data_IF_489819016306
#
_entry.id   IF_489819016306
#
_cell.length_a   1.000
_cell.length_b   1.000
_cell.length_c   1.000
_cell.angle_alpha   90.00
_cell.angle_beta   90.00
_cell.angle_gamma   90.00
#
_symmetry.space_group_name_H-M   'P 1'
#
loop_
_entity.id
_entity.type
_entity.pdbx_description
1 polymer ?
#
# COMPACT_ATOMS: atom_id res chain seq x y z
N UNK A 1 -30.84 3.40 16.83
CA UNK A 1 -30.24 3.89 15.89
C UNK A 1 -28.97 2.85 15.14
N UNK A 2 -29.50 2.62 13.79
CA UNK A 2 -28.16 2.20 13.24
C UNK A 2 -27.50 3.26 12.98
N UNK A 3 -26.15 3.63 13.41
CA UNK A 3 -25.08 4.41 12.37
C UNK A 3 -24.57 3.78 10.84
N UNK A 4 -25.18 4.76 10.29
CA UNK A 4 -25.03 4.56 8.89
C UNK A 4 -23.02 4.35 8.70
N UNK A 5 -22.74 2.90 8.12
CA UNK A 5 -21.30 2.93 7.97
C UNK A 5 -20.97 3.96 6.66
N UNK A 6 -20.17 4.72 7.20
CA UNK A 6 -19.68 5.73 6.55
C UNK A 6 -18.66 5.06 5.96
N UNK A 7 -18.89 5.05 4.76
CA UNK A 7 -17.37 3.89 3.90
C UNK A 7 -16.81 5.01 3.31
N UNK A 8 -15.25 5.29 3.31
CA UNK A 8 -15.30 6.21 2.32
C UNK A 8 -13.60 5.27 1.51
N UNK A 9 -13.63 5.84 0.23
CA UNK A 9 -12.90 4.98 -0.76
C UNK A 9 -11.85 6.16 -1.49
N UNK A 10 -10.49 6.02 -1.20
CA UNK A 10 -9.24 6.53 -1.90
C UNK A 10 -9.15 5.87 -3.02
N UNK A 11 -9.03 6.30 -4.23
CA UNK A 11 -7.85 5.50 -5.48
C UNK A 11 -7.12 7.25 -5.87
N UNK A 12 -5.76 6.66 -6.28
CA UNK A 12 -5.22 7.37 -6.82
C UNK A 12 -3.83 7.29 -7.38
N UNK A 13 -3.25 7.77 -8.53
CA UNK A 13 -1.93 7.23 -9.02
C UNK A 13 -1.22 8.94 -9.50
N UNK A 14 0.21 8.51 -8.54
CA UNK A 14 0.65 9.85 -8.52
C UNK A 14 2.37 9.33 -9.34
N UNK A 15 2.76 10.38 -10.14
CA UNK A 15 3.75 10.35 -10.85
C UNK A 15 4.77 11.09 -9.36
N UNK A 16 5.85 10.45 -9.77
CA UNK A 16 6.75 11.01 -8.37
C UNK A 16 8.25 11.76 -9.66
N UNK A 17 9.15 12.77 -8.80
CA UNK A 17 10.41 13.34 -9.22
C UNK A 17 11.04 12.72 -10.18
N UNK A 18 11.43 11.22 -9.97
CA UNK A 18 11.91 10.62 -10.54
C UNK A 18 11.44 9.23 -11.50
N UNK A 19 10.06 9.76 -12.20
CA UNK A 19 9.30 9.53 -13.18
C UNK A 19 8.68 8.20 -12.60
N UNK A 20 9.35 7.60 -11.55
CA UNK A 20 8.13 6.28 -11.31
C UNK A 20 6.63 6.85 -10.67
N UNK A 21 6.06 5.54 -10.20
CA UNK A 21 4.13 5.48 -10.12
C UNK A 21 3.58 4.89 -8.86
N UNK A 22 3.27 5.69 -8.02
CA UNK A 22 2.95 4.80 -6.81
C UNK A 22 1.25 5.58 -7.34
N UNK A 23 0.90 3.75 -7.43
CA UNK A 23 -1.10 3.62 -7.03
C UNK A 23 -1.48 3.44 -5.30
N UNK A 24 -2.38 4.46 -5.40
CA UNK A 24 -2.45 4.04 -4.14
C UNK A 24 -4.30 3.56 -4.52
N UNK A 25 -4.55 3.22 -3.60
CA UNK A 25 -5.93 2.24 -2.96
C UNK A 25 -6.38 2.32 -1.45
N UNK A 26 -6.69 2.93 -1.01
CA UNK A 26 -7.70 2.71 0.06
C UNK A 26 -9.07 2.66 0.80
N UNK A 27 -9.52 1.75 1.53
CA UNK A 27 -10.92 1.47 2.12
C UNK A 27 -10.66 1.78 3.74
N UNK A 28 -11.93 2.96 3.99
CA UNK A 28 -11.87 3.51 5.40
C UNK A 28 -13.18 3.43 5.77
N UNK A 29 -13.40 2.29 6.60
CA UNK A 29 -14.89 2.00 7.31
C UNK A 29 -14.74 3.08 8.59
N UNK A 30 -15.12 3.91 8.68
CA UNK A 30 -15.77 4.37 10.48
C UNK A 30 -14.33 5.09 11.05
N UNK A 31 -13.20 5.93 10.24
CA UNK A 31 -12.07 6.30 10.17
C UNK A 31 -11.28 5.64 10.40
N UNK A 32 -11.00 3.84 10.08
CA UNK A 32 -9.91 3.49 10.08
C UNK A 32 -9.92 2.52 8.81
N UNK A 33 -8.52 2.54 8.30
CA UNK A 33 -8.73 1.78 6.84
C UNK A 33 -8.67 0.13 7.04
N UNK A 34 -9.17 -0.62 6.39
CA UNK A 34 -9.83 -1.53 6.45
C UNK A 34 -9.39 -2.37 5.74
N UNK A 35 -8.67 -2.03 4.08
CA UNK A 35 -8.23 -2.77 3.46
C UNK A 35 -7.04 -1.35 2.49
N UNK A 36 -5.93 -1.61 2.27
CA UNK A 36 -4.91 -1.06 1.35
C UNK A 36 -4.06 -1.99 0.11
N UNK A 37 -3.97 -1.02 -0.76
CA UNK A 37 -2.84 -1.71 -1.61
C UNK A 37 -2.43 -0.28 -2.12
N UNK A 38 -0.60 -0.14 -2.20
CA UNK A 38 -0.16 0.97 -2.55
C UNK A 38 0.95 -0.19 -3.55
N UNK A 39 1.43 0.37 -4.94
CA UNK A 39 2.31 0.14 -6.06
C UNK A 39 3.64 1.27 -6.23
N UNK A 40 4.28 0.53 -6.25
CA UNK A 40 5.25 1.82 -6.67
C UNK A 40 6.04 0.86 -7.73
N UNK A 41 6.00 1.53 -8.93
CA UNK A 41 5.89 0.84 -10.18
C UNK A 41 7.01 2.04 -10.96
N UNK A 42 7.97 1.20 -11.79
CA UNK A 42 8.51 1.71 -13.14
C UNK A 42 7.81 2.66 -13.93
N UNK A 43 8.28 3.53 -14.81
CA UNK A 43 7.50 4.26 -16.02
C UNK A 43 6.72 3.31 -16.82
N UNK A 44 7.43 2.03 -16.64
CA UNK A 44 6.58 1.30 -17.83
C UNK A 44 5.75 0.26 -17.01
N UNK A 45 5.14 0.75 -16.35
CA UNK A 45 4.05 0.44 -14.88
C UNK A 45 4.70 -1.28 -14.68
N UNK A 46 5.89 -1.59 -14.89
CA UNK A 46 6.54 -2.70 -14.04
C UNK A 46 6.74 -2.85 -12.56
N UNK A 47 6.17 -3.47 -11.53
CA UNK A 47 6.27 -3.73 -10.65
C UNK A 47 7.33 -3.45 -9.31
N UNK A 48 7.71 -1.91 -8.78
CA UNK A 48 9.31 -2.27 -7.71
C UNK A 48 8.89 -3.27 -6.64
N UNK A 49 8.21 -2.09 -6.02
CA UNK A 49 7.07 -3.03 -4.50
C UNK A 49 5.71 -3.20 -4.69
N UNK A 50 4.88 -4.15 -3.94
CA UNK A 50 4.17 -3.62 -3.80
C UNK A 50 3.47 -4.00 -2.53
N UNK A 51 2.68 -3.19 -1.68
CA UNK A 51 2.46 -3.25 -0.14
C UNK A 51 1.12 -3.38 0.08
N UNK A 52 0.60 -4.71 0.44
CA UNK A 52 -0.87 -4.77 0.32
C UNK A 52 -1.43 -5.67 2.14
N UNK A 53 -2.57 -5.79 2.66
CA UNK A 53 -3.28 -6.22 3.23
C UNK A 53 -4.16 -7.38 3.24
N UNK A 54 -3.87 -7.90 2.19
CA UNK A 54 -4.95 -8.90 1.69
C UNK A 54 -4.17 -10.40 2.62
N UNK A 55 -5.67 -10.78 3.31
CA UNK A 55 -5.59 -11.91 4.16
C UNK A 55 -5.52 -13.44 3.64
N UNK A 56 -4.29 -13.31 3.02
CA UNK A 56 -3.27 -14.12 2.37
C UNK A 56 -2.46 -15.22 2.93
N UNK A 57 -1.63 -13.98 3.21
CA UNK A 57 0.08 -15.09 3.83
C UNK A 57 0.00 -14.82 5.24
N UNK A 58 -0.60 -15.91 5.62
CA UNK A 58 -0.78 -16.02 7.19
C UNK A 58 0.98 -16.48 7.49
N UNK A 59 1.73 -16.61 6.75
CA UNK A 59 2.89 -17.08 7.10
C UNK A 59 3.98 -15.86 7.89
N UNK A 60 3.41 -14.82 7.43
CA UNK A 60 4.40 -13.27 7.29
C UNK A 60 3.97 -13.25 8.49
N UNK A 61 5.22 -12.39 9.73
CA UNK A 61 5.52 -12.25 11.17
C UNK A 61 4.61 -10.93 11.24
N UNK A 62 4.44 -10.21 9.87
CA UNK A 62 3.33 -9.28 10.32
C UNK A 62 1.79 -9.20 9.52
N UNK A 63 1.65 -10.25 9.58
CA UNK A 63 -0.20 -10.86 8.93
C UNK A 63 -0.94 -9.93 9.47
N UNK A 64 -1.88 -8.83 8.75
CA UNK A 64 -2.11 -9.53 7.21
C UNK A 64 -1.17 -8.47 6.06
N UNK A 65 -0.47 -7.54 6.90
CA UNK A 65 0.76 -6.56 6.09
C UNK A 65 1.89 -7.29 5.89
N UNK A 66 2.11 -7.49 4.58
CA UNK A 66 3.36 -8.02 4.06
C UNK A 66 3.47 -7.01 2.51
N UNK A 67 4.41 -6.89 2.03
CA UNK A 67 5.09 -6.47 0.51
C UNK A 67 5.75 -7.60 -0.62
N UNK A 68 5.08 -7.04 -1.43
CA UNK A 68 5.85 -8.28 -2.73
C UNK A 68 6.94 -7.46 -3.50
N UNK A 69 8.11 -7.74 -3.08
CA UNK A 69 9.28 -7.44 -3.50
C UNK A 69 9.68 -8.70 -4.91
N UNK A 70 9.83 -8.48 -5.88
CA UNK A 70 9.51 -8.91 -7.29
C UNK A 70 9.03 -10.54 -7.45
N UNK A 71 9.56 -11.55 -7.10
CA UNK A 71 8.41 -12.82 -6.64
C UNK A 71 8.20 -13.55 -5.00
N UNK A 72 9.09 -12.36 -4.13
CA UNK A 72 8.99 -12.50 -2.67
C UNK A 72 8.19 -12.05 -2.00
N UNK A 73 7.43 -12.83 -0.86
CA UNK A 73 6.71 -11.57 -0.15
C UNK A 73 7.18 -11.81 1.44
N UNK A 74 7.55 -10.44 1.83
CA UNK A 74 8.36 -10.40 2.79
C UNK A 74 7.33 -9.25 3.63
N UNK A 75 8.03 -9.59 5.41
CA UNK A 75 7.14 -8.91 6.27
C UNK A 75 6.77 -7.58 6.24
N UNK A 76 6.08 -6.39 6.17
CA UNK A 76 5.57 -5.08 6.28
C UNK A 76 5.59 -4.24 7.41
N UNK A 77 6.13 -3.10 7.35
CA UNK A 77 6.09 -2.31 8.47
C UNK A 77 5.61 -0.72 7.92
N UNK A 78 5.43 -0.72 6.19
CA UNK A 78 4.95 -0.15 6.04
C UNK A 78 3.33 -0.59 5.78
N UNK A 79 2.65 0.03 6.28
CA UNK A 79 1.31 0.02 6.41
C UNK A 79 0.35 1.19 6.21
N UNK A 80 0.66 2.07 5.85
CA UNK A 80 -0.38 3.20 5.15
C UNK A 80 0.30 3.98 4.69
N UNK A 81 -0.22 4.82 3.69
CA UNK A 81 0.61 6.09 2.80
C UNK A 81 2.03 6.74 3.09
N UNK A 82 1.54 7.44 4.55
CA UNK A 82 2.39 8.11 4.91
C UNK A 82 4.05 7.01 5.24
N UNK A 83 3.82 6.10 5.63
CA UNK A 83 5.17 5.03 5.55
C UNK A 83 5.90 4.84 4.48
N UNK A 84 4.80 4.46 3.28
CA UNK A 84 4.99 3.76 2.22
C UNK A 84 6.28 5.25 1.56
N UNK A 85 5.33 6.26 1.38
CA UNK A 85 6.11 7.63 1.05
C UNK A 85 7.45 7.80 1.44
N UNK A 86 7.31 7.77 3.03
CA UNK A 86 8.78 7.56 3.54
C UNK A 86 9.76 6.67 3.32
N UNK A 87 9.30 5.52 2.64
CA UNK A 87 10.56 4.51 2.78
C UNK A 87 10.84 4.75 1.42
N UNK A 88 9.94 5.00 0.16
CA UNK A 88 10.37 5.92 -0.83
C UNK A 88 11.22 7.09 -1.21
N UNK A 89 10.95 7.53 -0.29
CA UNK A 89 11.95 8.92 0.01
C UNK A 89 13.08 8.71 0.33
N UNK A 90 12.89 7.77 1.32
CA UNK A 90 14.55 7.31 1.90
C UNK A 90 15.42 6.37 0.59
N UNK A 91 14.93 5.89 -0.23
CA UNK A 91 15.24 5.22 -1.39
C UNK A 91 15.68 5.69 -2.04
N UNK A 92 15.02 7.12 -2.61
CA UNK A 92 15.40 7.85 -3.31
C UNK A 92 16.35 9.07 -3.02
N UNK A 93 16.82 9.55 -2.02
CA UNK A 93 17.65 10.82 -1.19
C UNK A 93 16.95 11.32 -0.29
#
# INVERSE_FOLDING_TARGET
MVEEEQVAKLKAKLKLFDETILWIREIWIKRKMVEYSYYWLQPDETVIIGWDNAPHHKEVSSYPHHKHIRNKIESSQETNLRTVLNFIKSFLG
#
